data_IF_462190764304
#
_entry.id   IF_462190764304
#
_cell.length_a   1.000
_cell.length_b   1.000
_cell.length_c   1.000
_cell.angle_alpha   90.00
_cell.angle_beta   90.00
_cell.angle_gamma   90.00
#
_symmetry.space_group_name_H-M   'P 1'
#
loop_
_entity.id
_entity.type
_entity.pdbx_description
1 polymer ?
#
# COMPACT_ATOMS: atom_id res chain seq x y z
N UNK A 1 -3.18 0.98 -1.96
CA UNK A 1 -2.79 -0.22 -1.20
C UNK A 1 -3.17 -0.71 -0.21
N UNK A 2 -4.26 -1.29 0.44
CA UNK A 2 -4.92 -1.18 1.58
C UNK A 2 -4.20 -2.37 3.12
N UNK A 3 -3.84 -0.84 3.76
CA UNK A 3 -2.85 -1.23 4.74
C UNK A 3 -3.22 -1.96 5.95
N UNK A 4 -4.59 -1.70 6.61
CA UNK A 4 -5.80 -2.43 7.57
C UNK A 4 -4.70 -3.84 7.63
N UNK A 5 -4.94 -4.52 9.11
CA UNK A 5 -4.92 -5.45 9.20
C UNK A 5 -6.03 -6.04 10.41
N UNK A 6 -6.00 -7.17 10.43
CA UNK A 6 -6.94 -8.23 11.22
C UNK A 6 -7.07 -7.57 12.67
N UNK A 7 -6.00 -6.97 13.33
CA UNK A 7 -5.33 -6.24 14.37
C UNK A 7 -6.44 -4.70 14.59
N UNK A 8 -6.32 -4.01 13.87
CA UNK A 8 -7.39 -3.25 13.83
C UNK A 8 -8.31 -3.13 12.78
N UNK A 9 -9.63 -3.71 12.65
CA UNK A 9 -10.34 -3.68 11.76
C UNK A 9 -11.08 -2.32 12.12
N UNK A 10 -10.95 -1.67 11.30
CA UNK A 10 -12.14 -0.37 10.82
C UNK A 10 -13.48 -1.05 10.73
N UNK A 11 -14.23 -2.24 11.41
CA UNK A 11 -15.23 -2.52 11.25
C UNK A 11 -15.86 -2.51 9.75
N UNK A 12 -15.44 -2.89 8.94
CA UNK A 12 -15.42 -2.96 7.74
C UNK A 12 -16.12 -1.82 6.50
N UNK A 13 -15.92 -0.74 7.17
CA UNK A 13 -16.63 0.55 7.20
C UNK A 13 -15.76 1.58 6.12
N UNK A 14 -14.28 1.50 6.52
CA UNK A 14 -13.41 2.48 5.95
C UNK A 14 -12.28 1.63 5.85
N UNK A 15 -11.08 1.75 5.06
CA UNK A 15 -9.67 1.11 5.17
C UNK A 15 -8.86 2.71 5.06
N UNK A 16 -7.73 1.93 6.04
CA UNK A 16 -6.42 3.09 5.30
C UNK A 16 -5.81 2.60 4.46
N UNK A 17 -5.12 3.29 3.34
CA UNK A 17 -4.98 3.08 2.35
C UNK A 17 -3.47 3.83 1.73
N UNK A 18 -2.65 3.30 1.53
CA UNK A 18 -1.44 4.33 0.98
C UNK A 18 -1.28 4.10 -1.15
N UNK A 19 -0.95 5.30 -1.50
CA UNK A 19 -1.17 5.18 -2.63
C UNK A 19 0.21 4.76 -3.40
N UNK A 20 0.14 4.14 -4.75
CA UNK A 20 1.29 3.51 -5.46
C UNK A 20 1.16 4.40 -6.80
N UNK A 21 2.35 4.06 -7.12
CA UNK A 21 2.69 5.00 -8.22
C UNK A 21 3.72 4.15 -9.12
N UNK A 22 3.60 4.65 -10.33
CA UNK A 22 4.40 4.15 -11.21
C UNK A 22 5.65 4.89 -11.63
N UNK A 23 5.83 6.46 -11.00
CA UNK A 23 6.89 7.18 -11.27
C UNK A 23 7.78 6.96 -10.44
N UNK A 24 9.56 6.85 -10.80
CA UNK A 24 10.58 6.53 -10.45
C UNK A 24 11.31 7.77 -9.42
N UNK A 25 11.09 9.10 -9.70
CA UNK A 25 11.38 10.59 -9.64
C UNK A 25 11.84 10.83 -8.41
N UNK A 26 10.51 10.46 -7.68
CA UNK A 26 10.35 10.07 -5.79
C UNK A 26 11.32 9.96 -5.03
N UNK A 27 12.28 9.99 -4.56
CA UNK A 27 13.46 9.23 -3.22
C UNK A 27 12.42 8.64 -2.51
N UNK A 28 11.44 9.27 -1.44
CA UNK A 28 11.09 8.05 -0.83
C UNK A 28 9.78 7.10 -0.62
N UNK A 29 10.03 7.07 -1.59
CA UNK A 29 8.84 5.83 -2.51
C UNK A 29 9.95 4.45 -1.67
N UNK A 30 9.10 3.03 -1.93
CA UNK A 30 9.47 1.97 -1.73
C UNK A 30 9.00 1.18 -3.37
N UNK A 31 9.91 0.73 -3.91
CA UNK A 31 10.14 0.26 -5.01
C UNK A 31 9.24 -1.09 -4.88
N UNK A 32 8.69 -1.78 -5.73
CA UNK A 32 7.71 -2.97 -4.90
C UNK A 32 8.82 -3.67 -6.59
N UNK A 33 9.27 -5.15 -6.24
CA UNK A 33 9.89 -6.47 -7.42
C UNK A 33 8.96 -6.93 -7.00
N UNK A 34 9.06 -8.16 -8.23
CA UNK A 34 8.04 -9.50 -8.52
C UNK A 34 8.05 -10.13 -7.10
N UNK A 35 9.23 -10.63 -6.62
CA UNK A 35 9.04 -10.94 -4.98
C UNK A 35 8.53 -10.22 -4.14
N UNK A 36 7.86 -9.02 -4.13
CA UNK A 36 7.22 -8.61 -3.15
C UNK A 36 5.88 -8.92 -3.21
N UNK A 37 5.18 -9.81 -3.82
CA UNK A 37 4.32 -10.31 -4.13
C UNK A 37 3.92 -11.39 -3.66
N UNK A 38 2.79 -11.73 -2.68
CA UNK A 38 2.36 -13.30 -2.33
C UNK A 38 1.10 -13.85 -3.27
N UNK A 39 0.60 -12.49 -4.10
CA UNK A 39 -0.74 -13.12 -4.93
C UNK A 39 -0.81 -11.86 -6.14
N UNK A 40 -0.49 -12.16 -7.49
CA UNK A 40 -0.83 -11.39 -8.88
C UNK A 40 0.20 -10.60 -8.46
N UNK A 41 0.74 -9.93 -9.61
CA UNK A 41 1.42 -8.67 -9.44
C UNK A 41 0.50 -7.35 -9.95
N UNK A 42 1.45 -6.18 -9.81
CA UNK A 42 0.97 -4.89 -10.09
C UNK A 42 1.00 -5.36 -11.64
N UNK A 43 0.48 -4.79 -12.47
CA UNK A 43 0.22 -4.83 -14.39
C UNK A 43 2.06 -4.03 -14.67
N UNK A 44 1.83 -3.17 -13.80
CA UNK A 44 3.69 -2.36 -14.25
C UNK A 44 4.45 -2.13 -12.78
N UNK A 45 6.15 -1.94 -13.39
CA UNK A 45 6.71 -1.79 -12.05
C UNK A 45 5.86 -0.78 -11.45
N UNK A 46 5.73 -0.75 -9.88
CA UNK A 46 4.92 0.11 -8.53
C UNK A 46 5.71 0.30 -7.77
N UNK A 47 5.74 1.60 -7.10
CA UNK A 47 6.13 1.48 -5.72
C UNK A 47 5.09 2.04 -4.95
N UNK A 48 5.43 2.01 -3.47
CA UNK A 48 4.56 2.54 -1.84
C UNK A 48 4.93 3.48 -2.20
N UNK A 49 4.27 5.08 -1.89
CA UNK A 49 4.49 5.77 -1.32
C UNK A 49 3.87 6.41 -0.10
N UNK A 50 4.59 6.28 0.84
CA UNK A 50 3.92 6.12 2.45
C UNK A 50 3.01 7.11 2.93
N UNK A 51 3.69 8.60 2.24
CA UNK A 51 2.84 9.65 3.12
C UNK A 51 1.52 9.76 2.54
N UNK A 52 1.43 9.28 1.18
CA UNK A 52 0.35 9.22 0.35
C UNK A 52 -1.00 8.40 0.95
N UNK A 53 -1.25 8.87 2.06
CA UNK A 53 -2.25 8.17 3.12
C UNK A 53 -3.88 8.77 2.87
N UNK A 54 -4.97 7.82 2.89
CA UNK A 54 -5.50 8.24 2.82
C UNK A 54 -6.69 7.42 3.58
N UNK A 55 -8.18 7.58 3.31
CA UNK A 55 -9.31 6.53 4.11
C UNK A 55 -9.98 6.56 2.93
N UNK A 56 -10.30 5.07 2.63
CA UNK A 56 -11.44 4.95 1.79
C UNK A 56 -12.66 3.73 2.11
N UNK A 57 -14.01 4.04 1.75
CA UNK A 57 -15.18 3.35 1.82
C UNK A 57 -15.12 2.29 1.06
N UNK A 58 -15.30 1.11 1.27
CA UNK A 58 -15.40 0.32 0.41
C UNK A 58 -16.27 0.10 -0.70
N UNK A 59 -17.17 0.86 -0.96
CA UNK A 59 -17.75 1.46 -2.21
C UNK A 59 -16.97 2.32 -3.00
N UNK A 60 -15.63 2.44 -2.56
CA UNK A 60 -15.06 2.92 -3.93
C UNK A 60 -13.71 2.02 -4.01
N UNK A 61 -13.65 0.54 -3.73
CA UNK A 61 -13.01 -0.16 -4.23
C UNK A 61 -13.37 -1.28 -4.86
N UNK A 62 -13.20 -1.02 -5.94
CA UNK A 62 -13.93 -1.57 -7.36
C UNK A 62 -13.63 -3.00 -7.79
N UNK A 63 -11.49 -3.24 -7.37
CA UNK A 63 -10.63 -4.38 -8.00
C UNK A 63 -9.69 -4.73 -7.14
N UNK A 64 -9.85 -6.47 -6.90
CA UNK A 64 -8.82 -6.85 -6.25
C UNK A 64 -7.41 -7.50 -7.58
N UNK A 65 -6.82 -6.50 -7.54
CA UNK A 65 -5.58 -6.40 -8.12
C UNK A 65 -3.97 -7.47 -8.14
N UNK A 66 -3.57 -7.26 -6.77
CA UNK A 66 -2.80 -8.06 -6.17
C UNK A 66 -2.51 -8.15 -4.71
N UNK A 67 -1.70 -8.86 -4.44
CA UNK A 67 -1.93 -8.97 -2.64
C UNK A 67 0.26 -9.21 -2.30
N UNK A 68 0.66 -7.91 -1.67
CA UNK A 68 1.53 -7.33 -1.75
C UNK A 68 2.55 -8.27 -0.40
N UNK A 69 3.32 -8.58 -0.35
CA UNK A 69 4.39 -9.46 0.90
C UNK A 69 4.51 -8.43 1.96
N UNK A 70 4.39 -9.27 3.39
CA UNK A 70 4.75 -8.17 4.52
C UNK A 70 5.65 -7.10 4.87
N UNK A 71 7.13 -7.43 4.27
CA UNK A 71 8.41 -6.62 4.49
C UNK A 71 8.08 -4.89 3.50
N UNK A 72 7.47 -5.02 2.40
CA UNK A 72 7.20 -3.70 1.66
C UNK A 72 6.20 -3.02 2.33
N UNK A 73 5.49 -3.31 3.30
CA UNK A 73 4.09 -3.15 3.96
C UNK A 73 4.72 -2.36 4.75
N UNK A 74 5.83 -3.14 5.55
CA UNK A 74 6.12 -3.01 6.82
C UNK A 74 7.19 -1.83 6.71
N UNK A 75 8.20 -2.21 6.03
CA UNK A 75 9.05 -0.65 5.31
C UNK A 75 8.27 0.72 5.47
N UNK A 76 7.31 0.57 4.54
CA UNK A 76 6.32 1.93 4.13
C UNK A 76 5.22 2.05 5.73
N UNK A 77 5.26 1.43 6.43
CA UNK A 77 4.24 1.87 7.45
C UNK A 77 5.92 2.48 8.84
N UNK A 78 6.98 2.14 8.84
CA UNK A 78 7.81 2.60 9.30
C UNK A 78 8.62 3.97 8.40
N UNK A 79 8.54 3.75 7.29
CA UNK A 79 8.58 5.54 7.09
C UNK A 79 7.54 6.12 7.35
N UNK A 80 6.40 6.08 7.05
CA UNK A 80 4.88 7.22 7.48
C UNK A 80 5.58 7.18 8.77
N UNK A 81 5.94 6.48 9.73
CA UNK A 81 6.07 6.97 11.25
C UNK A 81 6.98 8.15 11.10
N UNK A 82 8.48 8.11 10.17
CA UNK A 82 9.34 9.40 10.58
C UNK A 82 8.68 10.58 10.40
N UNK A 83 7.44 10.60 9.35
CA UNK A 83 7.18 11.89 9.00
C UNK A 83 5.73 12.56 10.09
N UNK A 84 5.94 11.51 10.84
CA UNK A 84 4.67 12.25 12.23
C UNK A 84 5.40 12.22 13.32
#
# INVERSE_FOLDING_TARGET
MIVNNESHPFDKQQYVVMGLTTRTWYDERIPLDEDDYRHRTAPRNSSIVPHAVASLKPTLMTDYVCRVCKDPLDRAVVKLTEYL
#
